data_IF_988298381469
#
_entry.id   IF_988298381469
#
_cell.length_a   1.000
_cell.length_b   1.000
_cell.length_c   1.000
_cell.angle_alpha   90.00
_cell.angle_beta   90.00
_cell.angle_gamma   90.00
#
_symmetry.space_group_name_H-M   'P 1'
#
loop_
_entity.id
_entity.type
_entity.pdbx_description
1 polymer ?
#
# COMPACT_ATOMS: atom_id res chain seq x y z
N UNK A 1 -17.26 34.65 -54.22
CA UNK A 1 -17.45 33.39 -52.82
C UNK A 1 -17.46 34.09 -51.67
N UNK A 2 -19.28 33.86 -51.28
CA UNK A 2 -19.48 34.79 -49.94
C UNK A 2 -19.23 34.32 -48.79
N UNK A 3 -18.11 35.14 -48.03
CA UNK A 3 -17.76 34.53 -46.77
C UNK A 3 -19.20 35.10 -46.17
N UNK A 4 -20.08 33.90 -45.26
CA UNK A 4 -20.90 34.12 -44.39
C UNK A 4 -20.27 34.65 -42.95
N UNK A 5 -20.12 35.80 -43.01
CA UNK A 5 -19.69 36.51 -41.18
C UNK A 5 -20.90 36.53 -40.54
N UNK A 6 -21.41 35.37 -39.82
CA UNK A 6 -22.60 35.14 -39.19
C UNK A 6 -21.73 35.92 -38.28
N UNK A 7 -22.69 36.79 -37.75
CA UNK A 7 -22.10 37.13 -36.36
C UNK A 7 -22.78 36.39 -34.98
N UNK A 8 -21.95 35.95 -34.22
CA UNK A 8 -22.22 35.23 -33.25
C UNK A 8 -22.81 35.74 -32.26
N UNK A 9 -23.89 34.80 -32.53
CA UNK A 9 -24.96 35.60 -31.30
C UNK A 9 -24.23 35.06 -29.68
N UNK A 10 -24.91 36.61 -28.96
CA UNK A 10 -25.00 35.79 -27.65
C UNK A 10 -25.48 35.12 -27.23
N UNK A 11 -26.31 34.21 -27.11
CA UNK A 11 -27.13 33.25 -26.80
C UNK A 11 -26.08 31.70 -27.34
N UNK A 12 -25.53 31.97 -28.70
CA UNK A 12 -24.49 30.60 -28.71
C UNK A 12 -22.59 30.74 -28.11
N UNK A 13 -22.50 32.20 -27.39
CA UNK A 13 -21.44 32.21 -26.62
C UNK A 13 -22.26 31.77 -24.75
N UNK A 14 -22.69 32.10 -24.62
CA UNK A 14 -23.35 32.02 -23.23
C UNK A 14 -23.90 30.06 -23.58
N UNK A 15 -24.55 29.31 -24.77
CA UNK A 15 -24.71 28.16 -24.75
C UNK A 15 -23.01 27.02 -24.73
N UNK A 16 -22.35 27.73 -25.29
CA UNK A 16 -20.64 27.36 -25.07
C UNK A 16 -20.11 27.50 -24.02
N UNK A 17 -20.24 28.28 -23.23
CA UNK A 17 -19.67 28.45 -21.77
C UNK A 17 -20.43 27.54 -20.88
N UNK A 18 -21.68 27.66 -21.05
CA UNK A 18 -23.02 26.57 -19.89
C UNK A 18 -22.41 25.09 -20.59
N UNK A 19 -22.20 24.76 -21.49
CA UNK A 19 -21.64 23.44 -21.88
C UNK A 19 -20.59 22.91 -21.68
N UNK A 20 -19.92 23.79 -21.75
CA UNK A 20 -17.98 23.75 -21.36
C UNK A 20 -18.20 23.88 -20.02
N UNK A 21 -18.81 24.50 -19.13
CA UNK A 21 -18.82 24.62 -17.51
C UNK A 21 -19.14 23.34 -17.15
N UNK A 22 -20.62 22.78 -17.67
CA UNK A 22 -20.97 21.29 -17.36
C UNK A 22 -20.05 20.87 -17.53
N UNK A 23 -19.33 20.63 -18.54
CA UNK A 23 -18.57 19.20 -19.33
C UNK A 23 -17.28 19.02 -17.85
N UNK A 24 -16.78 20.32 -17.71
CA UNK A 24 -15.83 20.72 -16.61
C UNK A 24 -16.45 20.21 -15.02
N UNK A 25 -17.41 20.45 -14.60
CA UNK A 25 -18.40 19.82 -13.53
C UNK A 25 -18.53 18.30 -13.74
N UNK A 26 -18.61 17.95 -15.06
CA UNK A 26 -18.42 16.51 -14.38
C UNK A 26 -16.83 15.84 -14.90
N UNK A 27 -15.76 16.33 -15.49
CA UNK A 27 -14.99 16.04 -15.57
C UNK A 27 -14.02 16.12 -13.87
N UNK A 28 -14.23 17.20 -13.50
CA UNK A 28 -13.49 17.82 -11.91
C UNK A 28 -13.48 16.83 -10.97
N UNK A 29 -14.95 16.05 -10.58
CA UNK A 29 -14.93 15.21 -9.49
C UNK A 29 -14.36 14.20 -9.81
N UNK A 30 -14.67 13.73 -10.92
CA UNK A 30 -13.88 12.15 -11.29
C UNK A 30 -12.52 12.20 -11.81
N UNK A 31 -11.88 13.40 -11.90
CA UNK A 31 -10.20 13.58 -11.75
C UNK A 31 -9.99 13.88 -10.15
N UNK A 32 -10.69 14.50 -9.22
CA UNK A 32 -10.18 14.35 -8.15
C UNK A 32 -10.51 13.22 -7.12
N UNK A 33 -11.38 12.29 -7.64
CA UNK A 33 -11.53 11.05 -7.30
C UNK A 33 -10.34 10.07 -7.36
N UNK A 34 -10.11 10.33 -8.88
CA UNK A 34 -8.90 9.23 -9.67
C UNK A 34 -7.68 9.41 -9.04
N UNK A 35 -7.43 10.54 -8.73
CA UNK A 35 -6.13 11.30 -7.98
C UNK A 35 -5.97 10.60 -6.61
N UNK A 36 -6.80 10.82 -5.73
CA UNK A 36 -7.37 10.20 -4.46
C UNK A 36 -7.62 8.24 -4.29
N UNK A 37 -7.36 7.84 -5.64
CA UNK A 37 -8.00 6.66 -5.43
C UNK A 37 -6.22 5.65 -5.90
N UNK A 38 -5.98 6.96 -7.15
CA UNK A 38 -4.26 6.31 -7.13
C UNK A 38 -3.30 6.39 -6.27
N UNK A 39 -3.48 7.53 -5.33
CA UNK A 39 -2.31 7.46 -4.68
C UNK A 39 -2.55 6.43 -3.63
N UNK A 40 -3.58 5.85 -3.28
CA UNK A 40 -3.94 4.82 -2.47
C UNK A 40 -3.71 3.55 -3.00
N UNK A 41 -3.99 3.33 -4.16
CA UNK A 41 -3.88 1.49 -4.84
C UNK A 41 -2.11 1.78 -4.86
N UNK A 42 -1.73 2.99 -5.18
CA UNK A 42 0.50 2.45 -4.95
C UNK A 42 0.82 2.52 -3.78
N UNK A 43 -0.07 3.38 -2.61
CA UNK A 43 0.43 3.07 -1.05
C UNK A 43 0.37 1.81 -0.76
N UNK A 44 -0.68 0.90 -0.97
CA UNK A 44 -1.50 -0.36 -0.66
C UNK A 44 -0.43 -1.21 -1.19
N UNK A 45 -0.15 -1.32 -2.40
CA UNK A 45 0.56 -1.92 -3.25
C UNK A 45 1.74 -1.94 -2.80
N UNK A 46 2.53 -1.64 -2.24
CA UNK A 46 4.13 -0.66 -1.96
C UNK A 46 4.09 -1.56 -0.66
N UNK A 47 3.06 -1.58 0.44
CA UNK A 47 2.91 -1.75 1.54
C UNK A 47 2.92 -3.51 1.56
N UNK A 48 1.99 -4.09 0.48
CA UNK A 48 1.98 -5.43 0.57
C UNK A 48 3.33 -6.04 0.08
N UNK A 49 4.13 -5.34 -0.74
CA UNK A 49 5.53 -5.52 -1.33
C UNK A 49 6.56 -6.15 -0.20
N UNK A 50 6.58 -4.80 0.67
CA UNK A 50 7.26 -4.77 2.01
C UNK A 50 7.07 -5.95 2.91
N UNK A 51 5.34 -6.14 3.28
CA UNK A 51 5.25 -6.80 3.79
C UNK A 51 5.27 -8.04 4.14
N UNK A 52 5.45 -8.60 2.73
CA UNK A 52 5.61 -9.90 2.24
C UNK A 52 7.28 -9.86 1.84
N UNK A 53 8.25 -9.41 2.04
CA UNK A 53 9.78 -9.24 1.77
C UNK A 53 10.19 -9.22 3.21
N UNK A 54 9.58 -8.54 4.36
CA UNK A 54 9.76 -8.53 5.68
C UNK A 54 9.36 -10.23 6.41
N UNK A 55 8.56 -10.45 5.94
CA UNK A 55 7.47 -11.68 6.29
C UNK A 55 8.12 -13.08 6.11
N UNK A 56 8.98 -12.73 4.67
CA UNK A 56 9.95 -13.89 4.17
C UNK A 56 11.62 -13.62 4.73
N UNK A 57 12.15 -12.23 5.00
CA UNK A 57 13.10 -12.18 5.92
C UNK A 57 12.95 -12.84 6.98
N UNK A 58 11.82 -12.56 7.55
CA UNK A 58 11.53 -12.94 8.79
C UNK A 58 11.90 -14.47 9.42
N UNK A 59 11.23 -15.23 8.08
CA UNK A 59 10.64 -16.74 8.17
C UNK A 59 11.83 -17.34 7.72
N UNK A 60 12.75 -16.80 6.62
CA UNK A 60 13.51 -17.65 6.17
C UNK A 60 15.18 -17.50 7.62
N UNK A 61 14.97 -16.29 8.62
CA UNK A 61 15.97 -15.93 9.21
C UNK A 61 15.76 -16.97 10.53
N UNK A 62 14.46 -17.05 10.59
CA UNK A 62 14.49 -18.14 12.17
C UNK A 62 14.25 -19.53 11.62
N UNK A 63 14.04 -20.25 10.21
CA UNK A 63 14.30 -21.01 9.48
C UNK A 63 15.66 -21.81 9.68
N UNK A 64 16.62 -20.60 9.29
CA UNK A 64 17.99 -20.74 9.45
C UNK A 64 19.20 -20.63 10.48
N UNK A 65 17.79 -19.78 11.73
CA UNK A 65 18.59 -19.85 12.50
C UNK A 65 19.29 -19.17 13.34
N UNK A 66 19.43 -17.76 11.60
CA UNK A 66 20.08 -16.29 11.79
C UNK A 66 19.03 -15.74 13.10
N UNK A 67 18.65 -15.74 12.92
CA UNK A 67 17.83 -14.96 13.92
C UNK A 67 17.04 -15.99 14.83
N UNK A 68 16.80 -15.08 16.15
CA UNK A 68 16.69 -15.69 17.48
C UNK A 68 14.90 -14.92 17.54
N UNK A 69 13.97 -15.70 18.15
CA UNK A 69 12.93 -15.57 18.51
C UNK A 69 12.84 -14.60 19.85
N UNK A 70 13.92 -14.02 20.49
CA UNK A 70 14.17 -12.45 21.63
C UNK A 70 14.38 -11.90 20.69
N UNK A 71 15.15 -11.92 19.66
CA UNK A 71 15.58 -11.20 18.88
C UNK A 71 14.34 -10.32 17.57
N UNK A 72 13.34 -10.75 17.43
CA UNK A 72 12.24 -10.37 16.48
C UNK A 72 11.86 -8.92 17.11
N UNK A 73 11.72 -8.58 18.14
CA UNK A 73 11.29 -6.96 18.17
C UNK A 73 12.42 -6.24 18.42
N UNK A 74 13.79 -6.77 18.41
CA UNK A 74 14.98 -5.36 18.34
C UNK A 74 15.28 -5.49 16.68
N UNK A 75 14.58 -6.43 16.00
CA UNK A 75 14.95 -6.88 14.47
C UNK A 75 14.72 -5.51 13.63
N UNK A 76 16.07 -4.66 13.24
CA UNK A 76 16.20 -3.30 12.09
C UNK A 76 15.37 -3.90 11.23
N UNK A 77 14.05 -2.88 10.75
CA UNK A 77 13.82 -2.79 9.57
C UNK A 77 14.44 -1.75 8.75
N UNK A 78 14.80 -1.05 9.17
CA UNK A 78 15.56 -0.01 8.24
C UNK A 78 15.63 -0.28 6.91
N UNK A 79 16.13 -1.34 6.06
CA UNK A 79 16.70 -1.13 5.12
C UNK A 79 15.08 -1.93 4.25
N UNK A 80 13.89 -2.17 5.23
CA UNK A 80 12.41 -1.93 4.28
C UNK A 80 11.81 -0.92 5.09
N UNK A 81 11.69 0.43 5.19
CA UNK A 81 11.81 1.10 5.60
C UNK A 81 11.71 2.37 4.32
N UNK A 82 10.18 2.75 3.81
CA UNK A 82 10.53 3.49 2.56
C UNK A 82 9.46 4.62 2.80
N UNK A 83 9.91 5.69 2.92
CA UNK A 83 9.50 7.32 3.14
C UNK A 83 8.19 7.31 4.60
N UNK A 84 7.11 6.89 4.11
CA UNK A 84 6.14 6.95 4.96
C UNK A 84 5.73 5.58 5.70
N UNK A 85 6.01 4.60 5.12
CA UNK A 85 5.94 3.07 5.40
C UNK A 85 6.98 2.62 6.90
N UNK A 86 6.24 2.61 7.99
CA UNK A 86 6.55 1.25 9.18
C UNK A 86 6.67 0.24 9.36
N UNK A 87 7.53 -0.82 8.61
CA UNK A 87 6.99 -2.02 8.96
C UNK A 87 7.65 -2.45 10.17
N UNK A 88 6.22 -3.30 11.19
CA UNK A 88 6.46 -3.50 12.84
C UNK A 88 6.12 -4.97 13.08
N UNK A 89 6.97 -5.50 13.56
CA UNK A 89 6.79 -7.01 13.86
C UNK A 89 6.61 -7.07 15.44
N UNK A 90 5.38 -7.91 15.70
CA UNK A 90 5.01 -8.60 16.62
C UNK A 90 4.88 -9.85 16.95
N UNK A 91 5.63 -10.44 17.95
CA UNK A 91 5.45 -11.79 18.53
C UNK A 91 4.33 -12.21 19.36
N UNK A 92 3.05 -12.54 18.84
CA UNK A 92 2.22 -13.12 19.70
C UNK A 92 2.06 -14.06 20.70
N UNK A 93 2.92 -15.33 19.94
CA UNK A 93 3.26 -16.81 20.85
C UNK A 93 4.57 -17.12 20.40
N UNK A 94 5.40 -17.99 21.37
CA UNK A 94 6.60 -18.18 21.11
C UNK A 94 6.43 -19.77 21.54
N UNK A 95 6.48 -20.75 21.42
CA UNK A 95 6.80 -22.33 21.75
C UNK A 95 8.05 -22.87 21.09
N UNK A 96 8.96 -23.64 21.70
CA UNK A 96 10.15 -23.69 21.55
C UNK A 96 10.59 -24.58 19.89
N UNK A 97 9.15 -24.82 19.23
CA UNK A 97 9.21 -25.34 17.89
C UNK A 97 8.72 -24.41 16.70
N UNK A 98 7.70 -23.68 17.65
CA UNK A 98 6.67 -22.47 16.46
C UNK A 98 7.08 -21.15 17.06
N UNK A 99 6.61 -20.07 16.27
CA UNK A 99 6.51 -19.01 16.51
C UNK A 99 5.49 -18.16 15.83
N UNK A 100 4.62 -17.59 16.43
CA UNK A 100 3.29 -17.07 15.95
C UNK A 100 3.58 -15.84 15.48
N UNK A 101 4.18 -14.96 14.85
CA UNK A 101 4.13 -13.62 14.09
C UNK A 101 3.09 -12.76 13.79
N UNK A 102 3.22 -11.45 13.45
CA UNK A 102 2.10 -10.32 13.27
C UNK A 102 3.15 -9.86 12.70
N UNK A 103 2.72 -9.16 11.58
CA UNK A 103 3.80 -8.30 10.72
C UNK A 103 2.51 -7.32 10.28
N UNK A 104 2.50 -5.86 10.48
CA UNK A 104 1.77 -4.60 10.51
C UNK A 104 2.97 -3.80 9.93
N UNK A 105 2.22 -3.38 8.24
CA UNK A 105 2.90 -2.00 7.68
C UNK A 105 2.02 -0.65 7.64
N UNK A 106 2.36 0.47 8.68
CA UNK A 106 1.60 1.27 8.65
C UNK A 106 1.83 2.43 8.27
N UNK A 107 1.34 3.39 7.58
CA UNK A 107 1.56 4.76 6.76
C UNK A 107 0.97 6.08 8.15
N UNK A 108 2.06 6.49 8.94
CA UNK A 108 1.59 7.19 9.92
C UNK A 108 0.29 6.31 10.86
N UNK A 109 -0.76 6.81 11.23
CA UNK A 109 -1.96 6.18 11.87
C UNK A 109 -2.44 5.18 11.09
N UNK A 110 -2.42 4.77 9.70
CA UNK A 110 -3.16 3.59 8.65
C UNK A 110 -2.50 2.58 8.45
N UNK A 111 -3.09 1.22 9.30
CA UNK A 111 -2.55 0.26 8.68
C UNK A 111 -2.92 -0.21 7.81
N UNK A 112 -1.94 -0.42 6.88
CA UNK A 112 -2.33 -0.24 5.39
C UNK A 112 -2.00 -2.58 4.70
N UNK A 113 -1.21 -2.81 5.85
CA UNK A 113 -1.23 -4.70 5.61
C UNK A 113 -1.10 -4.76 6.96
N UNK A 114 -1.27 -6.19 7.10
CA UNK A 114 -1.59 -7.07 8.36
C UNK A 114 -1.50 -8.82 7.90
N UNK A 115 -0.45 -9.21 8.08
CA UNK A 115 -0.03 -10.32 8.41
C UNK A 115 0.41 -11.54 9.14
N UNK A 116 -0.90 -12.25 9.71
CA UNK A 116 -0.40 -13.24 10.53
C UNK A 116 0.18 -14.74 10.43
N UNK A 117 1.23 -15.19 10.51
CA UNK A 117 1.68 -16.34 10.48
C UNK A 117 2.23 -17.34 11.40
N UNK A 118 2.26 -18.43 11.13
CA UNK A 118 2.84 -19.51 12.23
C UNK A 118 4.29 -19.81 11.37
N UNK A 119 5.44 -19.56 11.87
CA UNK A 119 6.80 -20.19 11.32
C UNK A 119 7.54 -21.36 12.58
N UNK A 120 8.01 -22.23 11.46
CA UNK A 120 8.31 -23.63 12.60
C UNK A 120 9.12 -23.37 12.48
N UNK A 121 10.44 -23.08 13.28
CA UNK A 121 11.44 -23.23 14.14
C UNK A 121 12.41 -24.44 14.37
N UNK A 122 12.68 -24.73 13.43
CA UNK A 122 13.46 -25.92 13.03
C UNK A 122 13.94 -26.87 12.16
N UNK A 123 14.85 -27.29 11.81
CA UNK A 123 15.73 -27.98 10.49
C UNK A 123 14.49 -28.14 9.58
N UNK A 124 14.77 -28.55 8.05
CA UNK A 124 13.73 -29.12 7.48
C UNK A 124 13.89 -30.43 7.33
N UNK A 125 13.26 -31.06 8.21
CA UNK A 125 13.38 -32.49 8.20
C UNK A 125 11.81 -33.25 9.54
N UNK A 126 12.16 -32.51 10.45
CA UNK A 126 11.08 -33.44 11.60
C UNK A 126 9.84 -32.92 11.57
N UNK A 127 8.69 -33.46 10.86
CA UNK A 127 7.34 -34.18 10.63
C UNK A 127 7.47 -34.83 11.74
N UNK A 128 6.44 -35.22 12.45
CA UNK A 128 6.00 -36.26 13.50
C UNK A 128 5.41 -37.67 12.69
#
# INVERSE_FOLDING_TARGET
MENKRGGFTLVEVMTAILLFGMLMLLIFPMRRMMVRVLERTGDQEHAEMIGDAVFRHVTDGLQTGAIRVGELDELSLDTFCEDDLVPEISVEDSSESRVFIRITVSEGARVLYERSGNIFCGSPGQQP
#
